data_IF_769424237193
#
_entry.id   IF_769424237193
#
_cell.length_a   1.000
_cell.length_b   1.000
_cell.length_c   1.000
_cell.angle_alpha   90.00
_cell.angle_beta   90.00
_cell.angle_gamma   90.00
#
_symmetry.space_group_name_H-M   'P 1'
#
loop_
_entity.id
_entity.type
_entity.pdbx_description
1 polymer ?
#
# COMPACT_ATOMS: atom_id res chain seq x y z
N UNK A 1 17.17 -10.54 -6.26
CA UNK A 1 16.61 -8.73 -5.58
C UNK A 1 18.05 -7.98 -5.91
N UNK A 2 17.82 -6.51 -7.05
CA UNK A 2 18.53 -5.87 -7.31
C UNK A 2 18.33 -4.39 -6.09
N UNK A 3 19.11 -4.15 -5.17
CA UNK A 3 18.72 -2.93 -4.81
C UNK A 3 19.84 -2.23 -5.00
N UNK A 4 19.44 -0.97 -5.28
CA UNK A 4 19.31 0.56 -6.11
C UNK A 4 19.97 1.32 -4.47
N UNK A 5 21.09 1.71 -4.36
CA UNK A 5 21.27 2.70 -3.71
C UNK A 5 21.50 3.96 -3.78
N UNK A 6 20.68 5.35 -3.24
CA UNK A 6 21.18 6.55 -4.98
C UNK A 6 20.64 7.51 -3.36
N UNK A 7 21.25 8.75 -3.35
CA UNK A 7 21.18 9.92 -2.51
C UNK A 7 19.52 10.72 -2.66
N UNK A 8 19.38 10.91 -2.30
CA UNK A 8 17.63 11.70 -1.95
C UNK A 8 18.11 12.75 -3.37
N UNK A 9 16.64 13.30 -4.19
CA UNK A 9 17.48 14.23 -5.12
C UNK A 9 17.64 14.13 -6.51
N UNK A 10 18.47 12.88 -6.32
CA UNK A 10 18.81 12.36 -7.90
C UNK A 10 17.77 11.91 -8.79
N UNK A 11 16.63 12.40 -8.82
CA UNK A 11 16.15 11.77 -9.62
C UNK A 11 15.62 10.39 -10.42
N UNK A 12 15.70 9.46 -8.93
CA UNK A 12 15.53 7.94 -8.95
C UNK A 12 14.01 8.18 -9.81
N UNK A 13 13.06 8.55 -9.13
CA UNK A 13 11.53 8.07 -9.63
C UNK A 13 11.43 8.88 -10.89
N UNK A 14 11.82 10.00 -11.67
CA UNK A 14 12.08 10.55 -13.12
C UNK A 14 12.66 9.21 -13.70
N UNK A 15 13.28 8.53 -13.30
CA UNK A 15 14.74 7.10 -14.14
C UNK A 15 13.54 5.87 -13.70
N UNK A 16 13.31 5.77 -12.93
CA UNK A 16 12.40 4.34 -12.95
C UNK A 16 10.85 4.75 -13.38
N UNK A 17 10.45 6.08 -13.87
CA UNK A 17 9.10 6.36 -14.60
C UNK A 17 9.36 6.14 -15.70
N UNK A 18 10.34 6.63 -16.84
CA UNK A 18 11.04 6.50 -17.60
C UNK A 18 11.09 4.91 -18.30
N UNK A 19 11.82 4.09 -17.27
CA UNK A 19 11.86 2.76 -17.60
C UNK A 19 10.51 2.17 -17.92
N UNK A 20 9.53 2.32 -17.24
CA UNK A 20 7.83 1.67 -17.21
C UNK A 20 7.53 2.21 -18.27
N UNK A 21 7.97 3.03 -18.87
CA UNK A 21 7.09 3.71 -20.43
C UNK A 21 7.00 2.94 -21.36
N UNK A 22 8.57 2.22 -21.11
CA UNK A 22 8.85 1.15 -22.37
C UNK A 22 8.72 -0.58 -21.98
N UNK A 23 8.48 -0.46 -20.12
CA UNK A 23 8.66 -1.87 -20.14
C UNK A 23 7.65 -2.61 -21.02
N UNK A 24 8.12 -3.92 -20.99
CA UNK A 24 6.97 -5.01 -21.36
C UNK A 24 6.50 -5.86 -19.58
N UNK A 25 7.01 -6.08 -18.58
CA UNK A 25 7.24 -6.60 -17.44
C UNK A 25 6.07 -5.09 -16.83
N UNK A 26 5.44 -5.68 -16.04
CA UNK A 26 4.60 -5.31 -14.68
C UNK A 26 5.23 -5.17 -13.73
N UNK A 27 5.13 -3.56 -13.19
CA UNK A 27 5.53 -3.25 -11.80
C UNK A 27 4.10 -2.77 -10.85
N UNK A 28 4.56 -3.01 -9.65
CA UNK A 28 4.37 -2.69 -8.19
C UNK A 28 5.28 -1.87 -7.66
N UNK A 29 4.51 -0.22 -7.55
CA UNK A 29 5.74 0.64 -6.79
C UNK A 29 4.86 1.14 -5.63
N UNK A 30 5.58 0.46 -4.78
CA UNK A 30 4.97 0.52 -3.40
C UNK A 30 6.04 2.15 -2.95
N UNK A 31 5.30 2.73 -2.34
CA UNK A 31 5.62 4.24 -1.61
C UNK A 31 5.02 4.79 -0.10
N UNK A 32 5.92 5.41 0.28
CA UNK A 32 5.48 5.57 2.11
C UNK A 32 3.88 6.32 2.01
N UNK A 33 3.52 6.83 0.97
CA UNK A 33 2.37 8.05 1.49
C UNK A 33 1.12 8.03 0.05
N UNK A 34 -0.02 8.01 0.52
CA UNK A 34 -0.87 8.20 -0.50
C UNK A 34 -0.75 9.13 -1.49
N UNK A 35 -0.42 10.66 -0.95
CA UNK A 35 0.22 11.76 -1.50
C UNK A 35 0.82 11.54 -2.47
N UNK A 36 2.49 11.41 -2.13
CA UNK A 36 3.64 10.61 -2.74
C UNK A 36 2.97 9.50 -4.07
N UNK A 37 1.74 8.70 -3.76
CA UNK A 37 1.46 7.83 -4.66
C UNK A 37 0.75 8.71 -6.08
N UNK A 38 -0.53 9.55 -5.54
CA UNK A 38 -0.81 10.56 -6.40
C UNK A 38 -0.01 11.21 -7.09
N UNK A 39 1.34 11.51 -6.69
CA UNK A 39 2.29 12.84 -7.34
C UNK A 39 2.52 11.62 -8.15
N UNK A 40 3.51 10.37 -7.67
CA UNK A 40 3.84 9.25 -9.13
C UNK A 40 3.08 9.20 -9.64
N UNK A 41 1.89 8.67 -9.70
CA UNK A 41 0.90 8.95 -10.60
C UNK A 41 1.04 9.77 -11.81
N UNK A 42 0.22 10.85 -11.20
CA UNK A 42 0.39 12.08 -12.39
C UNK A 42 1.49 12.19 -13.06
N UNK A 43 2.54 12.06 -12.37
CA UNK A 43 4.28 12.11 -13.23
C UNK A 43 4.10 11.05 -14.21
N UNK A 44 3.79 9.79 -13.94
CA UNK A 44 3.60 8.84 -14.96
C UNK A 44 2.57 8.99 -15.68
N UNK A 45 1.11 9.64 -15.84
CA UNK A 45 0.47 10.23 -17.06
C UNK A 45 1.35 11.00 -18.02
N UNK A 46 1.58 12.48 -17.33
CA UNK A 46 2.70 13.30 -17.63
C UNK A 46 3.48 12.82 -18.63
N UNK A 47 4.48 11.77 -18.24
CA UNK A 47 5.51 11.75 -19.11
C UNK A 47 4.62 10.29 -20.10
N UNK A 48 3.70 9.84 -19.87
CA UNK A 48 2.84 8.79 -21.78
C UNK A 48 2.90 7.61 -20.61
N UNK A 49 3.33 7.18 -19.63
CA UNK A 49 3.44 5.30 -18.56
C UNK A 49 1.70 5.16 -19.47
N UNK A 50 1.33 4.09 -20.11
CA UNK A 50 0.45 3.51 -20.49
C UNK A 50 0.04 2.46 -19.28
N UNK A 51 -1.14 1.92 -19.21
CA UNK A 51 -1.55 0.77 -18.04
C UNK A 51 -1.03 0.90 -16.69
N UNK A 52 -1.48 1.78 -15.96
CA UNK A 52 -1.00 2.53 -14.49
C UNK A 52 -2.07 2.48 -13.95
N UNK A 53 -1.81 2.05 -12.49
CA UNK A 53 -3.23 2.12 -11.66
C UNK A 53 -2.64 2.52 -10.57
N UNK A 54 -3.49 3.17 -9.56
CA UNK A 54 -3.23 3.91 -8.04
C UNK A 54 -4.28 3.05 -7.39
N UNK A 55 -4.00 2.47 -6.42
CA UNK A 55 -4.71 1.03 -5.34
C UNK A 55 -5.61 2.46 -4.95
N UNK A 56 -7.39 2.48 -4.67
CA UNK A 56 -7.67 3.07 -3.98
C UNK A 56 -7.40 2.96 -1.86
N UNK A 57 -7.33 4.68 -1.53
CA UNK A 57 -7.25 5.34 -0.27
C UNK A 57 -8.39 4.63 0.56
N UNK A 58 -8.22 4.75 1.97
CA UNK A 58 -9.85 4.18 2.36
C UNK A 58 -10.40 5.00 2.35
N UNK A 59 -11.63 5.08 2.34
CA UNK A 59 -12.84 5.85 1.88
C UNK A 59 -12.76 6.88 3.74
N UNK A 60 -13.53 8.09 3.53
CA UNK A 60 -13.74 8.71 4.79
C UNK A 60 -15.62 8.50 5.21
N UNK A 61 -15.17 7.24 6.33
CA UNK A 61 -15.65 6.59 6.74
C UNK A 61 -16.81 7.17 8.17
N UNK A 62 -17.98 7.12 8.73
CA UNK A 62 -18.23 7.42 10.14
C UNK A 62 -17.20 7.29 10.97
N UNK A 63 -17.67 8.64 11.87
CA UNK A 63 -16.35 8.23 13.38
C UNK A 63 -16.25 7.22 13.88
N UNK A 64 -17.37 6.42 14.22
CA UNK A 64 -17.42 4.51 14.78
C UNK A 64 -16.46 3.72 14.18
N UNK A 65 -16.83 3.87 12.53
CA UNK A 65 -15.99 2.95 11.70
C UNK A 65 -14.91 3.43 11.57
N UNK A 66 -14.55 4.77 11.82
CA UNK A 66 -13.18 5.15 11.62
C UNK A 66 -11.96 4.90 12.84
N UNK A 67 -12.72 5.27 13.93
CA UNK A 67 -12.09 4.85 15.25
C UNK A 67 -11.61 2.98 15.22
N UNK A 68 -12.21 2.55 15.18
CA UNK A 68 -12.55 0.86 14.88
C UNK A 68 -11.19 0.86 14.21
N UNK A 69 -11.23 1.04 12.87
CA UNK A 69 -9.84 0.96 11.95
C UNK A 69 -8.83 1.56 12.16
N UNK A 70 -8.89 3.20 12.81
CA UNK A 70 -7.55 3.21 13.04
C UNK A 70 -6.90 2.69 14.56
N UNK A 71 -7.93 1.87 15.73
CA UNK A 71 -6.73 1.51 16.32
C UNK A 71 -6.53 0.10 15.82
N UNK A 72 -7.48 -0.52 14.83
CA UNK A 72 -6.82 -1.68 14.24
C UNK A 72 -5.58 -1.69 13.71
N UNK A 73 -5.73 -0.46 12.94
CA UNK A 73 -4.10 -0.19 11.80
C UNK A 73 -3.61 0.49 13.01
N UNK A 74 -3.77 0.78 14.04
CA UNK A 74 -2.60 1.52 15.28
C UNK A 74 -1.36 0.39 15.60
N UNK A 75 -2.36 -0.71 15.81
CA UNK A 75 -1.86 -2.09 16.32
C UNK A 75 -0.88 -3.17 15.89
N UNK A 76 -0.61 -2.33 14.23
CA UNK A 76 -0.03 -3.28 13.01
C UNK A 76 -0.87 -4.43 12.68
N UNK A 77 -2.19 -4.36 12.68
CA UNK A 77 -2.72 -5.74 12.25
C UNK A 77 -3.72 -4.64 11.01
N UNK A 78 -3.41 -4.14 10.01
CA UNK A 78 -4.04 -3.68 9.01
C UNK A 78 -4.51 -4.71 7.87
N UNK A 79 -3.94 -5.89 8.05
CA UNK A 79 -4.82 -7.09 7.31
C UNK A 79 -6.11 -7.14 7.75
N UNK A 80 -6.14 -7.32 8.86
CA UNK A 80 -7.49 -7.60 9.75
C UNK A 80 -8.48 -6.43 9.67
N UNK A 81 -7.68 -5.01 10.22
CA UNK A 81 -8.63 -4.16 9.09
C UNK A 81 -9.39 -4.17 7.84
N UNK A 82 -8.92 -4.40 6.85
CA UNK A 82 -9.38 -4.69 5.47
C UNK A 82 -10.40 -5.94 5.91
N UNK A 83 -9.87 -7.16 6.34
CA UNK A 83 -10.97 -8.05 6.77
C UNK A 83 -12.38 -7.65 7.42
N UNK A 84 -12.21 -7.06 8.69
CA UNK A 84 -12.96 -6.29 9.22
C UNK A 84 -14.18 -5.25 8.38
N UNK A 85 -13.40 -4.60 7.94
CA UNK A 85 -14.35 -4.35 6.81
C UNK A 85 -15.28 -4.57 5.46
N UNK A 86 -14.74 -5.61 4.78
CA UNK A 86 -15.67 -6.61 4.23
C UNK A 86 -16.26 -7.22 4.80
N UNK A 87 -16.04 -7.82 6.14
CA UNK A 87 -16.69 -8.34 6.73
C UNK A 87 -18.92 -7.51 7.06
N UNK A 88 -18.36 -6.34 7.85
CA UNK A 88 -19.02 -5.01 8.13
C UNK A 88 -19.89 -4.98 6.68
N UNK A 89 -19.18 -4.79 5.98
CA UNK A 89 -19.90 -4.60 4.36
C UNK A 89 -21.09 -5.50 4.28
N UNK A 90 -20.13 -7.26 3.72
CA UNK A 90 -20.71 -8.47 3.45
C UNK A 90 -22.28 -8.49 4.50
N UNK A 91 -22.21 -8.47 5.55
CA UNK A 91 -22.68 -8.81 6.39
C UNK A 91 -24.12 -7.76 6.94
N UNK A 92 -24.23 -6.68 5.97
CA UNK A 92 -25.05 -5.56 6.28
C UNK A 92 -25.09 -4.99 7.16
N UNK A 93 -23.82 -4.70 8.04
CA UNK A 93 -23.44 -4.08 9.35
C UNK A 93 -23.40 -2.47 9.24
N UNK A 94 -23.36 -1.73 7.79
CA UNK A 94 -23.43 -0.64 7.61
C UNK A 94 -24.24 -0.25 6.71
N UNK A 95 -24.85 1.04 6.49
CA UNK A 95 -25.84 1.84 6.12
C UNK A 95 -25.57 3.11 5.55
N UNK A 96 -26.52 3.62 4.99
CA UNK A 96 -26.32 4.96 3.98
C UNK A 96 -25.08 5.28 3.65
N UNK A 97 -23.99 6.22 3.61
CA UNK A 97 -22.78 6.93 3.28
C UNK A 97 -22.04 5.83 3.50
N UNK A 98 -21.44 4.90 4.74
CA UNK A 98 -20.92 4.10 4.56
C UNK A 98 -20.46 2.91 3.56
N UNK A 99 -21.63 2.51 3.15
CA UNK A 99 -22.16 1.51 2.48
C UNK A 99 -21.67 1.94 0.96
N UNK A 100 -22.10 2.52 0.76
CA UNK A 100 -22.16 3.37 -0.24
C UNK A 100 -19.92 3.30 -1.00
N UNK A 101 -19.47 3.88 0.35
CA UNK A 101 -17.81 4.55 -0.17
C UNK A 101 -17.31 3.22 0.21
N UNK A 102 -17.52 2.17 1.09
CA UNK A 102 -17.38 0.85 1.10
C UNK A 102 -17.72 0.00 0.02
N UNK A 103 -18.47 -0.43 -0.72
CA UNK A 103 -18.69 -0.33 -2.24
C UNK A 103 -18.23 -0.28 -3.22
N UNK A 104 -17.92 1.35 -3.38
CA UNK A 104 -17.03 1.29 -3.83
C UNK A 104 -15.78 1.22 -4.04
N UNK A 105 -15.42 1.71 -2.78
CA UNK A 105 -13.77 1.20 -2.49
C UNK A 105 -13.04 -0.66 -2.60
N UNK A 106 -14.03 -1.29 -1.93
CA UNK A 106 -14.07 -2.49 -2.81
C UNK A 106 -14.09 -2.77 -3.86
N UNK A 107 -15.04 -2.38 -4.73
CA UNK A 107 -14.83 -2.58 -6.34
C UNK A 107 -13.57 -1.95 -6.86
N UNK A 108 -13.29 -0.73 -6.71
CA UNK A 108 -11.76 -0.56 -7.50
C UNK A 108 -10.19 -0.84 -6.62
N UNK A 109 -10.98 -1.67 -5.33
CA UNK A 109 -9.77 -2.37 -4.88
C UNK A 109 -9.61 -3.75 -5.91
N UNK A 110 -10.68 -4.48 -6.05
CA UNK A 110 -10.49 -5.53 -6.48
C UNK A 110 -9.83 -5.54 -7.77
N UNK A 111 -10.43 -4.12 -8.68
CA UNK A 111 -10.61 -4.51 -9.86
C UNK A 111 -8.36 -3.45 -10.05
N UNK A 112 -7.92 -3.21 -8.83
CA UNK A 112 -6.62 -2.82 -9.07
C UNK A 112 -5.99 -4.23 -8.44
N UNK A 113 -6.18 -5.05 -7.90
CA UNK A 113 -5.55 -6.24 -7.86
C UNK A 113 -5.42 -7.61 -9.14
N UNK A 114 -6.98 -6.99 -9.78
CA UNK A 114 -6.90 -7.87 -11.11
C UNK A 114 -5.92 -7.20 -12.26
N UNK A 115 -5.93 -5.99 -12.01
CA UNK A 115 -5.08 -5.52 -13.14
C UNK A 115 -4.14 -5.82 -13.40
N UNK A 116 -4.14 -5.98 -15.16
CA UNK A 116 -2.40 -6.57 -15.71
C UNK A 116 -1.66 -5.35 -16.35
N UNK A 117 -1.66 -4.28 -15.02
CA UNK A 117 -0.83 -3.40 -15.51
C UNK A 117 0.35 -2.86 -14.25
N UNK A 118 0.48 -1.48 -14.50
CA UNK A 118 1.43 -1.20 -13.36
C UNK A 118 0.67 -0.68 -12.29
N UNK A 119 1.17 -0.88 -11.07
CA UNK A 119 0.07 -0.60 -10.34
C UNK A 119 1.41 0.28 -8.68
N UNK A 120 0.03 1.62 -8.65
CA UNK A 120 0.90 2.52 -7.24
C UNK A 120 0.12 1.68 -5.75
N UNK A 121 1.06 1.67 -4.93
CA UNK A 121 0.20 1.50 -3.53
C UNK A 121 1.22 1.79 -2.76
N UNK A 122 0.55 2.16 -1.63
CA UNK A 122 1.55 2.23 -0.47
C UNK A 122 2.10 1.15 -0.07
N UNK A 123 3.15 1.62 1.18
CA UNK A 123 4.34 0.34 1.41
C UNK A 123 2.76 -0.28 3.00
N UNK A 124 2.10 0.10 3.37
CA UNK A 124 1.53 -0.73 4.27
C UNK A 124 0.46 -1.13 3.48
N UNK A 125 -0.39 -0.85 1.99
CA UNK A 125 -1.28 -1.72 1.38
C UNK A 125 -0.11 -2.81 0.66
N UNK A 126 1.06 -2.69 0.34
CA UNK A 126 1.91 -3.97 -0.27
C UNK A 126 2.23 -4.82 0.76
N UNK A 127 2.42 -4.22 2.60
CA UNK A 127 2.94 -5.78 3.08
C UNK A 127 1.45 -6.06 3.98
N UNK A 128 0.21 -5.35 3.47
CA UNK A 128 -0.71 -6.13 3.99
C UNK A 128 -1.26 -7.16 2.47
N UNK A 129 -1.09 -7.13 1.30
CA UNK A 129 -1.42 -7.79 0.08
C UNK A 129 0.26 -9.05 -0.23
N UNK A 130 0.71 -8.86 1.02
CA UNK A 130 2.23 -9.91 1.02
C UNK A 130 1.69 -11.63 0.50
N UNK A 131 0.52 -11.79 1.21
CA UNK A 131 -0.69 -13.32 0.66
C UNK A 131 -1.25 -13.41 -0.63
N UNK A 132 -1.08 -12.63 -1.52
CA UNK A 132 -1.73 -12.91 -2.66
C UNK A 132 -0.01 -13.23 -3.87
N UNK A 133 -0.12 -13.89 -4.00
CA UNK A 133 1.22 -14.73 -4.21
C UNK A 133 1.03 -14.42 -5.39
N UNK A 134 0.05 -14.46 -6.33
CA UNK A 134 -0.80 -15.00 -8.10
C UNK A 134 -0.17 -13.21 -8.44
N UNK A 135 -0.64 -12.11 -7.64
CA UNK A 135 0.04 -10.41 -7.73
C UNK A 135 1.61 -10.68 -8.02
N UNK A 136 1.78 -11.10 -7.13
CA UNK A 136 3.13 -10.84 -6.88
C UNK A 136 4.25 -11.76 -7.97
N UNK A 137 3.64 -12.97 -8.30
CA UNK A 137 4.55 -13.74 -9.63
C UNK A 137 4.25 -12.94 -10.82
N UNK A 138 3.27 -12.09 -11.28
CA UNK A 138 3.20 -11.23 -12.08
C UNK A 138 3.88 -9.72 -12.63
N UNK A 139 4.56 -9.34 -11.45
CA UNK A 139 4.77 -8.26 -10.98
C UNK A 139 5.99 -8.15 -10.67
N UNK A 140 7.11 -7.41 -11.31
CA UNK A 140 7.94 -6.92 -10.71
C UNK A 140 7.86 -5.55 -9.87
N UNK A 141 8.43 -5.71 -8.18
CA UNK A 141 8.61 -4.49 -7.11
C UNK A 141 9.68 -3.58 -7.02
N UNK A 142 9.00 -1.95 -7.25
CA UNK A 142 9.39 -0.95 -6.65
C UNK A 142 9.32 -0.82 -5.74
N UNK A 143 10.48 -0.44 -4.65
CA UNK A 143 9.92 0.28 -3.35
C UNK A 143 11.33 1.16 -3.32
N UNK A 144 10.17 2.30 -3.28
CA UNK A 144 10.74 4.23 -3.47
C UNK A 144 10.33 4.38 -1.98
N UNK A 145 11.80 4.63 -1.48
CA UNK A 145 12.39 4.82 -0.04
C UNK A 145 12.36 3.66 0.74
N UNK A 146 12.41 4.10 1.76
CA UNK A 146 12.72 2.91 2.63
C UNK A 146 11.38 2.24 3.68
N UNK A 147 10.93 0.94 2.79
CA UNK A 147 10.15 0.89 3.65
C UNK A 147 10.09 -0.06 5.03
N UNK A 148 11.37 0.00 5.63
CA UNK A 148 11.23 -0.45 7.18
C UNK A 148 10.89 0.64 7.76
N UNK A 149 11.14 1.77 7.84
CA UNK A 149 10.07 2.67 8.79
C UNK A 149 8.55 2.84 8.82
N UNK A 150 8.15 2.04 7.55
CA UNK A 150 6.51 1.85 7.56
C UNK A 150 6.48 0.61 8.52
N UNK A 151 7.32 -0.01 8.61
CA UNK A 151 7.35 -1.68 9.33
C UNK A 151 7.33 -1.12 11.13
N UNK A 152 8.28 -0.53 11.21
CA UNK A 152 8.94 -0.20 12.25
C UNK A 152 7.96 1.27 13.02
N UNK A 153 7.50 2.13 12.06
CA UNK A 153 6.63 3.20 12.95
C UNK A 153 5.44 3.09 13.98
N UNK A 154 5.24 1.19 13.43
CA UNK A 154 4.32 0.69 14.65
C UNK A 154 4.39 0.31 15.37
N UNK A 155 6.04 0.33 15.88
CA UNK A 155 6.14 -0.40 17.47
C UNK A 155 7.13 0.95 17.95
N UNK A 156 6.58 2.05 18.48
CA UNK A 156 7.22 2.65 19.78
C UNK A 156 7.45 1.85 20.75
N UNK A 157 8.44 0.73 20.49
CA UNK A 157 9.17 -0.26 21.40
C UNK A 157 9.42 0.64 22.53
N UNK A 158 8.97 0.36 23.36
CA UNK A 158 9.88 0.71 25.17
C UNK A 158 11.45 0.22 24.51
N UNK A 159 12.16 1.32 24.46
CA UNK A 159 13.64 0.64 24.77
C UNK A 159 13.64 -0.54 25.52
N UNK A 160 13.08 -0.62 26.58
CA UNK A 160 13.48 -1.97 27.41
C UNK A 160 13.05 -3.35 26.95
N UNK A 161 12.36 -3.22 26.01
CA UNK A 161 11.68 -4.57 25.41
C UNK A 161 12.51 -5.12 24.08
N UNK A 162 13.25 -4.04 22.98
CA UNK A 162 14.33 -4.18 22.39
C UNK A 162 15.74 -4.82 23.05
N UNK A 163 16.05 -4.47 24.22
CA UNK A 163 16.68 -5.09 25.23
C UNK A 163 16.64 -6.62 25.53
N UNK A 164 14.84 -6.86 25.82
CA UNK A 164 14.79 -8.26 25.27
C UNK A 164 15.01 -9.34 24.60
N UNK A 165 14.67 -8.59 23.09
CA UNK A 165 14.37 -9.48 22.29
C UNK A 165 15.84 -10.05 21.66
N UNK A 166 17.21 -9.06 22.04
CA UNK A 166 18.36 -9.14 21.69
C UNK A 166 19.08 -9.98 22.40
N UNK A 167 18.26 -10.78 23.33
CA UNK A 167 18.93 -11.13 24.57
C UNK A 167 18.36 -12.82 24.35
N UNK A 168 17.45 -13.26 23.80
CA UNK A 168 16.56 -14.24 23.75
C UNK A 168 17.33 -15.29 22.54
N UNK A 169 18.13 -14.39 21.59
CA UNK A 169 18.84 -15.01 20.43
C UNK A 169 20.22 -15.25 20.70
N UNK A 170 21.29 -15.44 21.53
CA UNK A 170 22.00 -15.68 22.08
C UNK A 170 21.65 -17.10 22.65
#
# INVERSE_FOLDING_TARGET
MKLIKAQTGLGKTNIYLNYLKYAEENFIIAVPTHNLAREIYAKALKIGVKNIRIVPELPALSDSLTKCIKHIYSIGAGEIGLETLRNIYYNNQCEGSDRMQLKAFFNSLDESVEYSGHIIMTHERFLCMNRNAELLKNHRVIIDEDILLSVYSAVIVDNNVIRYDLNRNK
#
